data_IF_727257571683
#
_entry.id   IF_727257571683
#
_cell.length_a   1.000
_cell.length_b   1.000
_cell.length_c   1.000
_cell.angle_alpha   90.00
_cell.angle_beta   90.00
_cell.angle_gamma   90.00
#
_symmetry.space_group_name_H-M   'P 1'
#
loop_
_entity.id
_entity.type
_entity.pdbx_description
1 polymer ?
#
# COMPACT_ATOMS: atom_id res chain seq x y z
N UNK A 1 42.77 -46.54 35.96
CA UNK A 1 41.67 -46.89 35.31
C UNK A 1 42.64 -47.95 34.79
N UNK A 2 42.09 -49.70 34.66
CA UNK A 2 42.65 -50.26 32.91
C UNK A 2 42.62 -49.83 31.74
N UNK A 3 43.54 -50.20 30.67
CA UNK A 3 42.95 -50.23 29.13
C UNK A 3 41.84 -50.81 28.60
N UNK A 4 41.69 -51.05 29.21
CA UNK A 4 39.87 -51.74 28.85
C UNK A 4 38.60 -50.60 29.29
N UNK A 5 38.86 -50.07 30.55
CA UNK A 5 37.93 -48.94 31.05
C UNK A 5 38.46 -48.05 30.03
N UNK A 6 39.17 -47.29 29.49
CA UNK A 6 39.45 -46.28 28.43
C UNK A 6 38.95 -46.84 27.64
N UNK A 7 38.70 -47.39 26.92
CA UNK A 7 38.17 -48.17 25.56
C UNK A 7 36.71 -48.08 26.13
N UNK A 8 35.88 -48.50 27.15
CA UNK A 8 34.82 -48.46 27.26
C UNK A 8 34.04 -47.41 27.27
N UNK A 9 35.26 -46.10 27.79
CA UNK A 9 34.41 -44.56 28.44
C UNK A 9 34.72 -43.81 26.59
N UNK A 10 35.47 -44.19 25.56
CA UNK A 10 35.63 -43.88 24.47
C UNK A 10 34.44 -44.38 23.22
N UNK A 11 34.24 -45.19 23.39
CA UNK A 11 33.03 -46.03 22.87
C UNK A 11 31.77 -45.38 23.18
N UNK A 12 31.23 -45.04 24.62
CA UNK A 12 30.50 -44.30 25.24
C UNK A 12 30.30 -42.32 24.76
N UNK A 13 31.47 -42.27 24.74
CA UNK A 13 31.73 -40.83 24.70
C UNK A 13 31.47 -40.68 22.94
N UNK A 14 31.94 -41.55 22.34
CA UNK A 14 31.88 -41.94 20.29
C UNK A 14 30.34 -42.32 20.22
N UNK A 15 29.41 -43.16 21.37
CA UNK A 15 27.87 -43.08 20.73
C UNK A 15 27.31 -41.73 21.51
N UNK A 16 27.74 -41.06 21.86
CA UNK A 16 26.89 -39.85 22.69
C UNK A 16 27.71 -38.66 21.30
N UNK A 17 28.29 -39.11 20.92
CA UNK A 17 28.62 -37.64 19.83
C UNK A 17 28.24 -38.07 18.23
N UNK A 18 27.80 -39.39 17.90
CA UNK A 18 27.35 -39.82 17.13
C UNK A 18 26.10 -39.54 16.84
N UNK A 19 24.85 -39.84 18.51
CA UNK A 19 23.19 -39.19 18.57
C UNK A 19 23.03 -37.84 18.94
N UNK A 20 24.28 -37.17 19.03
CA UNK A 20 24.11 -35.58 19.06
C UNK A 20 24.35 -35.19 17.91
N UNK A 21 25.36 -35.70 16.77
CA UNK A 21 25.13 -35.15 15.60
C UNK A 21 24.28 -35.82 14.43
N UNK A 22 23.39 -37.48 14.88
CA UNK A 22 22.48 -37.28 14.05
C UNK A 22 21.29 -36.69 14.05
N UNK A 23 21.29 -35.87 15.97
CA UNK A 23 19.86 -34.99 15.86
C UNK A 23 20.41 -33.85 15.40
N UNK A 24 21.28 -33.16 15.12
CA UNK A 24 21.64 -32.52 14.69
C UNK A 24 21.48 -32.10 13.06
N UNK A 25 22.15 -33.14 12.85
CA UNK A 25 21.72 -33.32 10.77
C UNK A 25 20.41 -33.02 10.83
N UNK A 26 19.49 -33.65 11.37
CA UNK A 26 18.09 -33.84 11.56
C UNK A 26 17.39 -32.55 11.79
N UNK A 27 17.65 -31.74 12.87
CA UNK A 27 17.08 -30.45 13.38
C UNK A 27 17.51 -29.84 12.82
N UNK A 28 18.69 -29.16 12.51
CA UNK A 28 19.62 -27.75 11.87
C UNK A 28 18.55 -27.59 10.59
N UNK A 29 18.32 -28.55 9.33
CA UNK A 29 17.60 -28.24 8.71
C UNK A 29 15.92 -28.13 8.75
N UNK A 30 15.44 -28.98 9.62
CA UNK A 30 13.75 -28.74 10.08
C UNK A 30 13.75 -26.76 10.92
N UNK A 31 14.62 -26.98 12.25
CA UNK A 31 14.75 -25.83 12.98
C UNK A 31 15.02 -24.55 11.26
N UNK A 32 16.07 -24.01 10.44
CA UNK A 32 15.93 -23.44 9.79
C UNK A 32 14.76 -23.26 8.77
N UNK A 33 13.83 -24.32 8.31
CA UNK A 33 12.64 -23.83 7.52
C UNK A 33 11.61 -23.25 8.22
N UNK A 34 11.70 -23.61 9.78
CA UNK A 34 10.30 -23.09 10.40
C UNK A 34 10.68 -21.59 10.35
N UNK A 35 11.70 -21.66 11.17
CA UNK A 35 12.04 -20.42 11.22
C UNK A 35 11.77 -19.17 9.84
N UNK A 36 12.44 -19.83 8.39
CA UNK A 36 11.85 -19.08 7.36
C UNK A 36 10.76 -19.37 7.18
N UNK A 37 9.61 -20.34 6.88
CA UNK A 37 8.44 -19.61 7.17
C UNK A 37 7.66 -18.62 8.02
N UNK A 38 8.47 -18.57 9.17
CA UNK A 38 7.89 -17.39 10.07
C UNK A 38 8.21 -16.11 9.39
N UNK A 39 9.50 -15.99 9.23
CA UNK A 39 9.61 -15.07 8.90
C UNK A 39 9.96 -14.39 7.54
N UNK A 40 9.02 -14.85 6.84
CA UNK A 40 8.54 -14.95 5.52
C UNK A 40 6.81 -14.03 5.96
N UNK A 41 6.38 -14.97 6.75
CA UNK A 41 5.11 -14.66 6.85
C UNK A 41 4.94 -12.86 7.53
N UNK A 42 5.85 -12.89 8.46
CA UNK A 42 5.77 -11.37 9.08
C UNK A 42 6.41 -10.62 8.30
N UNK A 43 7.77 -10.82 6.98
CA UNK A 43 7.52 -10.35 6.19
C UNK A 43 6.48 -10.10 5.20
N UNK A 44 5.78 -11.17 5.15
CA UNK A 44 4.81 -10.50 3.67
C UNK A 44 3.39 -9.75 4.35
N UNK A 45 3.22 -9.83 5.85
CA UNK A 45 2.43 -8.97 6.39
C UNK A 45 3.04 -7.67 6.35
N UNK A 46 3.96 -7.38 6.21
CA UNK A 46 4.22 -5.77 6.59
C UNK A 46 5.07 -5.02 5.57
N UNK A 47 5.39 -6.08 4.42
CA UNK A 47 5.25 -6.09 2.91
C UNK A 47 3.63 -5.45 2.37
N UNK A 48 2.58 -5.95 3.08
CA UNK A 48 1.27 -5.62 2.23
C UNK A 48 0.80 -4.41 3.27
N UNK A 49 1.71 -3.90 4.43
CA UNK A 49 1.27 -2.93 4.98
C UNK A 49 2.16 -1.92 4.30
N UNK A 50 3.13 -2.05 4.10
CA UNK A 50 4.22 -0.57 3.32
C UNK A 50 3.40 -1.00 1.79
N UNK A 51 3.12 -1.53 0.96
CA UNK A 51 2.81 -1.26 -0.26
C UNK A 51 1.20 -0.60 -0.08
N UNK A 52 0.02 -0.57 0.90
CA UNK A 52 -1.29 -0.19 1.17
C UNK A 52 -0.62 1.54 1.33
N UNK A 53 0.47 1.28 2.37
CA UNK A 53 0.46 2.71 3.00
C UNK A 53 1.46 3.90 1.26
N UNK A 54 2.43 3.17 0.85
CA UNK A 54 2.83 3.76 -0.39
C UNK A 54 1.64 3.97 -1.43
N UNK A 55 0.99 3.63 -2.12
CA UNK A 55 -0.34 3.61 -2.25
C UNK A 55 -1.05 5.15 -2.24
N UNK A 56 -1.23 4.41 -0.99
CA UNK A 56 -2.03 5.90 -0.40
C UNK A 56 -1.12 7.41 -0.11
N UNK A 57 -0.05 7.44 0.04
CA UNK A 57 0.91 8.30 -0.15
C UNK A 57 1.65 8.85 -1.58
N UNK A 58 1.71 8.00 -2.59
CA UNK A 58 1.37 8.25 -3.98
C UNK A 58 0.19 9.00 -4.50
N UNK A 59 -0.92 8.76 -4.10
CA UNK A 59 -2.16 9.10 -4.70
C UNK A 59 -2.86 10.02 -3.74
N UNK A 60 -2.32 10.73 -2.68
CA UNK A 60 -3.17 11.53 -1.93
C UNK A 60 -3.45 12.62 -2.01
N UNK A 61 -3.38 13.38 -3.42
CA UNK A 61 -4.01 14.03 -3.67
C UNK A 61 -4.43 14.31 -4.96
N UNK A 62 -4.56 13.37 -5.98
CA UNK A 62 -5.42 12.70 -6.89
C UNK A 62 -6.75 13.11 -6.70
N UNK A 63 -6.61 14.18 -7.88
CA UNK A 63 -8.82 14.74 -8.21
C UNK A 63 -8.79 14.20 -9.58
N UNK A 64 -9.68 13.97 -10.05
CA UNK A 64 -10.67 12.49 -9.14
C UNK A 64 -9.32 11.79 -8.39
N UNK A 65 -9.79 11.31 -7.42
CA UNK A 65 -9.43 10.01 -6.72
C UNK A 65 -9.34 8.23 -7.74
N UNK A 66 -8.19 8.12 -7.56
CA UNK A 66 -7.68 6.84 -8.15
C UNK A 66 -8.29 5.63 -7.30
N UNK A 67 -8.43 4.68 -8.46
CA UNK A 67 -9.24 3.26 -8.17
C UNK A 67 -7.88 2.84 -7.15
N UNK A 68 -6.81 2.79 -7.44
CA UNK A 68 -5.95 2.65 -6.85
C UNK A 68 -5.92 3.07 -4.79
N UNK A 69 -6.00 3.85 -4.57
CA UNK A 69 -6.64 5.15 -3.84
C UNK A 69 -7.44 4.55 -2.86
N UNK A 70 -9.31 4.46 -3.68
CA UNK A 70 -10.31 4.01 -3.34
C UNK A 70 -9.62 2.46 -3.00
N UNK A 71 -9.43 1.12 -3.58
CA UNK A 71 -9.09 0.03 -3.26
C UNK A 71 -7.97 -0.16 -1.88
N UNK A 72 -7.28 0.39 -1.72
CA UNK A 72 -6.08 0.69 -0.36
C UNK A 72 -6.94 1.30 0.44
N UNK A 73 -8.04 2.36 0.47
CA UNK A 73 -8.56 2.70 1.87
C UNK A 73 -9.75 0.97 2.07
N UNK A 74 -10.25 0.85 1.54
CA UNK A 74 -10.69 -0.89 1.51
C UNK A 74 -10.10 -2.14 2.11
N UNK A 75 -9.00 -1.72 1.93
CA UNK A 75 -8.25 -2.82 2.56
C UNK A 75 -7.94 -2.17 4.14
N UNK A 76 -7.89 -1.06 4.48
CA UNK A 76 -7.02 -0.73 5.69
C UNK A 76 -7.15 -1.64 6.67
N UNK A 77 -9.20 -2.38 7.02
CA UNK A 77 -9.10 -2.88 8.17
C UNK A 77 -8.76 -4.54 7.92
N UNK A 78 -8.14 -5.26 6.82
CA UNK A 78 -7.89 -6.30 6.97
C UNK A 78 -6.30 -6.07 6.96
N UNK A 79 -5.37 -5.22 6.26
CA UNK A 79 -4.11 -5.01 6.24
C UNK A 79 -3.04 -4.61 7.80
N UNK A 80 -4.47 -3.62 8.21
CA UNK A 80 -4.07 -3.21 9.65
C UNK A 80 -4.45 -3.69 11.12
N UNK A 81 -5.11 -4.66 10.95
CA UNK A 81 -6.00 -5.25 11.90
C UNK A 81 -5.74 -5.68 12.85
N UNK A 82 -4.26 -5.98 13.45
CA UNK A 82 -3.37 -5.59 14.10
C UNK A 82 -3.09 -3.93 14.84
N UNK A 83 -3.89 -3.43 14.60
CA UNK A 83 -3.26 -1.86 14.91
C UNK A 83 -4.54 -1.01 15.36
N UNK A 84 -5.14 -0.77 16.00
CA UNK A 84 -6.16 -0.24 16.38
C UNK A 84 -6.36 1.54 16.13
N UNK A 85 -4.97 1.87 16.44
CA UNK A 85 -5.73 3.26 16.06
C UNK A 85 -5.18 3.73 14.73
N UNK A 86 -4.44 2.64 13.58
CA UNK A 86 -4.57 3.16 12.19
C UNK A 86 -6.15 3.11 12.18
N UNK A 87 -6.98 1.85 12.67
CA UNK A 87 -8.15 1.12 12.02
C UNK A 87 -9.28 2.23 12.55
N UNK A 88 -9.20 2.63 14.19
CA UNK A 88 -10.02 3.96 14.33
C UNK A 88 -9.44 5.17 13.84
N UNK A 89 -8.46 5.45 13.24
CA UNK A 89 -8.60 6.58 12.38
C UNK A 89 -9.22 6.46 11.01
N UNK A 90 -8.67 5.25 10.30
CA UNK A 90 -9.56 5.07 9.31
C UNK A 90 -11.05 5.13 9.20
N UNK A 91 -12.09 4.88 10.06
CA UNK A 91 -13.10 4.79 10.52
C UNK A 91 -13.27 6.27 10.90
N UNK A 92 -12.79 7.11 11.49
CA UNK A 92 -12.89 8.55 11.83
C UNK A 92 -13.27 9.35 10.55
N UNK A 93 -12.03 8.77 9.46
CA UNK A 93 -11.98 9.53 8.15
C UNK A 93 -13.05 9.28 7.32
N UNK A 94 -13.44 8.03 7.34
CA UNK A 94 -14.77 7.11 6.54
C UNK A 94 -15.93 7.86 7.16
N UNK A 95 -16.05 7.80 8.06
CA UNK A 95 -17.28 8.86 8.65
C UNK A 95 -17.67 10.39 8.20
N UNK A 96 -16.37 10.47 8.27
CA UNK A 96 -16.42 12.13 7.46
C UNK A 96 -16.40 12.42 6.40
N UNK A 97 -15.90 11.30 5.39
CA UNK A 97 -16.18 11.33 3.62
C UNK A 97 -17.69 10.83 3.32
N UNK A 98 -17.93 10.12 4.72
CA UNK A 98 -19.76 10.12 4.31
C UNK A 98 -21.01 10.84 4.79
N UNK A 99 -20.36 12.01 4.64
CA UNK A 99 -21.39 12.96 5.42
C UNK A 99 -21.78 14.08 4.30
N UNK A 100 -22.92 14.77 4.39
CA UNK A 100 -23.06 15.58 3.43
C UNK A 100 -24.04 16.54 4.02
N UNK A 101 -22.92 18.03 3.72
CA UNK A 101 -22.21 17.87 2.65
C UNK A 101 -20.74 17.62 3.70
N UNK A 102 -20.01 17.23 2.69
CA UNK A 102 -18.51 16.71 3.23
C UNK A 102 -17.84 18.00 3.70
N UNK A 103 -17.21 17.38 5.40
CA UNK A 103 -16.22 18.73 5.73
C UNK A 103 -15.16 18.12 5.26
N UNK A 104 -14.35 18.78 4.15
CA UNK A 104 -13.12 18.53 3.69
C UNK A 104 -11.65 18.70 4.32
N UNK A 105 -12.24 19.96 5.30
CA UNK A 105 -10.99 20.50 6.19
C UNK A 105 -10.45 19.35 6.91
N UNK A 106 -11.54 19.20 7.91
CA UNK A 106 -11.32 17.98 8.92
C UNK A 106 -11.21 16.46 8.36
N UNK A 107 -11.81 16.34 7.26
CA UNK A 107 -11.64 14.72 6.55
C UNK A 107 -9.72 15.05 6.02
N UNK A 108 -9.03 15.81 5.44
CA UNK A 108 -7.82 16.23 5.25
C UNK A 108 -7.04 16.22 6.13
N UNK A 109 -7.67 16.76 7.31
CA UNK A 109 -6.55 16.32 8.57
C UNK A 109 -6.87 15.02 9.20
N UNK A 110 -7.62 14.04 9.41
CA UNK A 110 -7.56 13.23 9.67
C UNK A 110 -6.94 12.11 9.03
N UNK A 111 -6.74 12.32 7.10
CA UNK A 111 -6.25 11.70 6.53
C UNK A 111 -5.01 11.76 6.73
N UNK A 112 -4.24 13.34 6.99
CA UNK A 112 -2.68 12.88 7.55
C UNK A 112 -2.60 12.68 8.66
N UNK A 113 -3.51 12.16 10.07
CA UNK A 113 -3.45 11.67 11.39
C UNK A 113 -3.46 10.21 10.73
N UNK A 114 -4.15 10.01 9.46
CA UNK A 114 -4.62 8.09 9.38
C UNK A 114 -2.77 8.07 8.60
N UNK A 115 -2.19 8.89 7.56
CA UNK A 115 -1.24 8.38 7.01
C UNK A 115 0.17 8.14 8.13
N UNK A 116 0.28 9.09 8.77
CA UNK A 116 0.94 9.63 10.12
C UNK A 116 0.93 8.27 11.10
N UNK A 117 -0.27 7.85 11.56
CA UNK A 117 -0.25 6.40 12.26
C UNK A 117 0.14 5.12 11.36
N UNK A 118 0.05 5.31 10.28
CA UNK A 118 0.70 4.24 8.98
C UNK A 118 2.13 4.43 9.20
N UNK A 119 2.44 5.59 8.70
CA UNK A 119 3.94 5.55 8.88
C UNK A 119 4.64 5.29 9.89
N UNK A 120 4.21 5.43 11.47
CA UNK A 120 4.46 5.21 12.55
C UNK A 120 4.65 2.67 12.46
N UNK A 121 3.50 2.90 12.12
CA UNK A 121 3.48 1.19 12.19
C UNK A 121 4.81 1.25 11.24
N UNK A 122 5.52 1.67 10.15
CA UNK A 122 6.23 0.85 9.23
C UNK A 122 7.58 1.76 9.94
N UNK A 123 8.16 2.28 10.90
CA UNK A 123 8.83 3.08 11.56
C UNK A 123 9.74 4.00 10.63
N UNK A 124 8.76 4.78 10.14
CA UNK A 124 8.61 6.03 9.47
C UNK A 124 7.93 7.08 10.70
N UNK A 125 8.81 7.05 11.90
CA UNK A 125 8.64 7.58 13.18
C UNK A 125 8.40 9.47 13.05
N UNK A 126 9.47 10.00 12.45
CA UNK A 126 10.01 11.12 11.94
C UNK A 126 9.00 11.58 10.67
N UNK A 127 8.22 10.97 10.04
CA UNK A 127 7.44 11.78 9.08
C UNK A 127 6.17 12.03 10.04
N UNK A 128 6.35 13.48 9.55
CA UNK A 128 5.48 14.51 10.52
C UNK A 128 3.87 14.99 9.46
N UNK A 129 3.00 15.39 9.71
CA UNK A 129 1.67 16.01 9.10
C UNK A 129 2.22 16.70 8.00
N UNK A 130 3.57 17.66 8.35
CA UNK A 130 3.76 19.20 7.77
C UNK A 130 3.93 17.87 6.34
N UNK A 131 5.47 17.35 6.63
CA UNK A 131 5.98 16.60 5.41
C UNK A 131 5.08 15.89 4.87
N UNK A 132 4.05 15.59 5.37
CA UNK A 132 3.31 14.31 4.17
C UNK A 132 2.14 15.29 3.81
N UNK A 133 1.98 16.83 4.21
CA UNK A 133 0.93 17.55 3.38
C UNK A 133 1.46 18.13 2.59
N UNK A 134 3.17 18.20 2.46
CA UNK A 134 3.80 18.66 1.19
C UNK A 134 3.42 17.81 -0.45
N UNK A 135 3.07 18.17 -1.12
CA UNK A 135 2.21 17.28 -2.52
C UNK A 135 3.33 18.08 -3.71
N UNK A 136 3.48 17.55 -4.68
CA UNK A 136 4.50 18.47 -5.49
C UNK A 136 3.60 18.54 -7.01
N UNK A 137 3.05 19.16 -7.80
CA UNK A 137 2.19 19.28 -8.69
C UNK A 137 3.07 20.10 -9.96
N UNK A 138 2.81 19.49 -11.23
CA UNK A 138 3.66 20.33 -11.77
C UNK A 138 2.60 21.09 -12.68
N UNK A 139 3.27 22.65 -12.90
CA UNK A 139 2.63 23.33 -13.78
C UNK A 139 1.51 23.04 -15.16
N UNK A 140 2.90 22.19 -15.84
CA UNK A 140 2.70 21.87 -16.66
C UNK A 140 1.19 20.34 -17.10
N UNK A 141 1.10 19.90 -16.15
CA UNK A 141 -0.05 19.04 -15.62
C UNK A 141 -1.46 19.82 -15.47
N UNK A 142 -1.16 20.79 -14.55
CA UNK A 142 -2.10 21.86 -14.56
C UNK A 142 -2.30 22.49 -15.57
N UNK A 143 -1.35 23.12 -16.61
CA UNK A 143 -1.83 23.78 -18.00
C UNK A 143 -2.45 22.61 -19.08
N UNK A 144 -2.21 21.65 -19.09
CA UNK A 144 -2.36 20.40 -19.70
C UNK A 144 -3.89 19.93 -19.41
N UNK A 145 -4.58 19.93 -17.94
CA UNK A 145 -5.76 19.85 -17.45
C UNK A 145 -6.61 20.83 -18.18
N UNK A 146 -6.24 22.18 -17.46
CA UNK A 146 -6.74 23.20 -17.65
C UNK A 146 -7.46 23.18 -19.55
N UNK A 147 -6.22 23.00 -20.47
CA UNK A 147 -6.44 23.18 -22.12
C UNK A 147 -7.44 21.87 -22.48
N UNK A 148 -7.61 20.72 -21.74
CA UNK A 148 -8.34 19.57 -22.17
C UNK A 148 -10.14 20.19 -21.42
N UNK A 149 -9.96 21.45 -20.34
CA UNK A 149 -11.29 21.45 -19.47
C UNK A 149 -11.78 22.21 -20.86
N UNK A 150 -11.31 23.00 -20.97
CA UNK A 150 -11.63 24.63 -22.07
C UNK A 150 -11.97 23.91 -23.08
N UNK A 151 -11.40 22.62 -24.26
CA UNK A 151 -11.52 22.13 -25.45
C UNK A 151 -12.93 21.23 -24.66
N UNK A 152 -12.62 20.65 -23.83
CA UNK A 152 -14.54 19.91 -24.22
C UNK A 152 -15.79 20.52 -23.60
N UNK A 153 -15.10 21.61 -23.23
CA UNK A 153 -16.51 22.41 -22.83
C UNK A 153 -16.80 23.08 -24.40
N UNK A 154 -15.56 23.79 -24.81
CA UNK A 154 -16.00 23.93 -26.38
C UNK A 154 -16.33 23.20 -27.27
N UNK A 155 -16.01 21.86 -27.12
CA UNK A 155 -16.78 20.97 -28.26
C UNK A 155 -18.14 20.70 -27.61
N UNK A 156 -18.46 20.60 -26.59
CA UNK A 156 -20.00 20.07 -26.43
C UNK A 156 -21.05 21.40 -26.38
N UNK A 157 -20.03 22.75 -26.12
CA UNK A 157 -21.24 24.17 -27.07
C UNK A 157 -21.40 23.40 -28.39
N UNK A 158 -20.38 23.30 -28.89
CA UNK A 158 -20.84 22.97 -30.70
C UNK A 158 -21.55 21.88 -30.99
N UNK A 159 -21.06 20.46 -30.43
CA UNK A 159 -22.15 19.53 -29.97
C UNK A 159 -23.47 19.75 -29.63
N UNK A 160 -23.89 20.51 -28.80
CA UNK A 160 -25.11 21.08 -28.46
C UNK A 160 -26.02 22.01 -29.28
N UNK A 161 -25.00 22.99 -29.90
CA UNK A 161 -25.87 23.89 -31.07
C UNK A 161 -25.74 22.88 -32.35
N UNK A 162 -25.49 21.81 -32.71
CA UNK A 162 -25.16 21.33 -33.93
C UNK A 162 -26.93 20.85 -34.44
N UNK A 163 -27.96 21.06 -33.63
CA UNK A 163 -29.34 21.06 -34.62
C UNK A 163 -29.63 22.72 -34.42
N UNK A 164 -28.78 23.58 -34.66
CA UNK A 164 -29.11 25.16 -35.18
C UNK A 164 -28.05 25.56 -36.14
N UNK A 165 -27.36 24.31 -36.72
CA UNK A 165 -26.42 24.54 -37.67
C UNK A 165 -26.80 24.18 -39.03
N UNK A 166 -26.93 25.18 -40.17
CA UNK A 166 -27.09 25.15 -41.39
C UNK A 166 -26.63 24.02 -42.05
N UNK A 167 -26.87 23.21 -42.52
CA UNK A 167 -25.75 22.22 -43.20
C UNK A 167 -26.06 22.03 -45.17
N UNK A 168 -25.36 22.53 -45.37
CA UNK A 168 -25.27 22.25 -47.27
C UNK A 168 -25.08 20.94 -47.59
N UNK A 169 -25.98 20.22 -48.61
CA UNK A 169 -25.70 18.82 -49.27
C UNK A 169 -24.32 18.68 -49.92
N UNK A 170 -23.27 17.65 -49.70
CA UNK A 170 -22.55 17.94 -50.26
C UNK A 170 -22.94 17.48 -51.74
N UNK A 171 -22.36 18.45 -52.92
CA UNK A 171 -22.51 17.64 -54.16
C UNK A 171 -21.30 17.28 -54.47
N UNK A 172 -22.21 15.54 -54.76
CA UNK A 172 -21.00 14.33 -55.34
C UNK A 172 -20.78 14.97 -56.84
N UNK A 173 -19.90 15.38 -57.21
CA UNK A 173 -19.57 15.50 -58.83
C UNK A 173 -19.72 14.25 -59.22
N UNK A 174 -20.18 13.50 -60.02
CA UNK A 174 -20.68 12.27 -60.55
C UNK A 174 -19.53 11.80 -61.01
N UNK A 175 -19.09 10.65 -60.68
CA UNK A 175 -18.18 9.40 -62.14
C UNK A 175 -19.96 8.74 -62.81
#
# INVERSE_FOLDING_TARGET
MTPDQLALAQLDLSKLQAWITAIAIFLGPLAGVLFTLWFQRRKDRRDAQQRLFLTLMAHRRSNPPTYDWVNSLNLIDVVFANHRTVVDLWHQYYDLLAQEPVNWHLAESKYLDLLAAMGGVLGYSKLSQTDISKFYSPRAHGNQAQLNIETQTELLRVLKSTERMVVEPRVTDGT
#
